data_IF_305382925801
#
_entry.id   IF_305382925801
#
_cell.length_a   1.000
_cell.length_b   1.000
_cell.length_c   1.000
_cell.angle_alpha   90.00
_cell.angle_beta   90.00
_cell.angle_gamma   90.00
#
_symmetry.space_group_name_H-M   'P 1'
#
loop_
_entity.id
_entity.type
_entity.pdbx_description
1 polymer ?
#
# COMPACT_ATOMS: atom_id res chain seq x y z
N UNK A 1 -2.69 -7.28 -14.99
CA UNK A 1 -2.06 -7.55 -14.17
C UNK A 1 -0.71 -6.44 -13.57
N UNK A 2 -1.31 -5.76 -12.56
CA UNK A 2 -0.17 -5.39 -12.17
C UNK A 2 1.45 -5.38 -12.24
N UNK A 3 1.56 -6.88 -11.11
CA UNK A 3 2.51 -7.23 -10.38
C UNK A 3 3.16 -8.03 -11.77
N UNK A 4 4.50 -8.14 -12.26
CA UNK A 4 5.27 -8.67 -13.13
C UNK A 4 6.51 -9.44 -12.47
N UNK A 5 6.44 -11.01 -13.18
CA UNK A 5 7.93 -11.54 -12.90
C UNK A 5 9.16 -10.46 -12.57
N UNK A 6 9.90 -10.89 -11.76
CA UNK A 6 11.08 -10.15 -11.33
C UNK A 6 11.35 -8.60 -11.01
N UNK A 7 9.62 -7.93 -10.62
CA UNK A 7 9.53 -6.88 -9.84
C UNK A 7 10.04 -6.82 -8.61
N UNK A 8 10.17 -5.77 -8.03
CA UNK A 8 10.70 -5.50 -6.63
C UNK A 8 9.37 -4.88 -6.03
N UNK A 9 8.75 -5.25 -5.32
CA UNK A 9 7.27 -4.87 -4.89
C UNK A 9 7.24 -4.11 -3.16
N UNK A 10 6.75 -3.45 -2.60
CA UNK A 10 6.60 -3.14 -1.20
C UNK A 10 4.74 -3.48 -0.95
N UNK A 11 4.57 -4.10 -0.01
CA UNK A 11 3.52 -4.37 0.80
C UNK A 11 3.36 -3.43 1.52
N UNK A 12 2.54 -2.83 1.69
CA UNK A 12 2.00 -2.14 3.07
C UNK A 12 0.94 -3.09 3.70
N UNK A 13 0.94 -2.94 5.36
CA UNK A 13 0.37 -3.50 6.26
C UNK A 13 -1.33 -3.88 6.18
N UNK A 14 -1.96 -4.84 6.19
CA UNK A 14 -3.21 -4.51 6.17
C UNK A 14 -4.08 -5.75 5.37
N UNK A 15 -5.37 -6.72 5.76
CA UNK A 15 -5.87 -7.74 5.37
C UNK A 15 -6.10 -7.47 3.70
N UNK A 16 -6.30 -6.50 3.52
CA UNK A 16 -6.39 -6.50 1.68
C UNK A 16 -4.99 -6.73 1.24
N UNK A 17 -4.11 -6.69 1.56
CA UNK A 17 -2.45 -6.34 1.18
C UNK A 17 -2.43 -7.90 1.45
N UNK A 18 -2.73 -8.88 2.83
CA UNK A 18 -2.16 -10.31 2.37
C UNK A 18 -3.17 -11.08 1.54
N UNK A 19 -4.56 -10.64 0.81
CA UNK A 19 -4.98 -11.42 -0.05
C UNK A 19 -4.34 -11.26 -1.59
N UNK A 20 -3.25 -9.96 -1.70
CA UNK A 20 -2.80 -9.78 -2.62
C UNK A 20 -1.88 -10.80 -3.05
N UNK A 21 -0.96 -10.38 -1.44
CA UNK A 21 -0.03 -11.99 -1.34
C UNK A 21 -0.19 -12.88 -1.87
N UNK A 22 -1.09 -13.15 -1.17
CA UNK A 22 -1.85 -14.70 -1.77
C UNK A 22 -1.85 -14.56 -3.61
N UNK A 23 -2.32 -13.79 -4.14
CA UNK A 23 -2.13 -13.95 -5.74
C UNK A 23 -1.14 -13.89 -6.62
N UNK A 24 -0.10 -13.35 -5.85
CA UNK A 24 1.50 -13.00 -6.50
C UNK A 24 2.26 -14.41 -6.27
N UNK A 25 1.93 -15.73 -5.43
CA UNK A 25 2.82 -16.51 -5.01
C UNK A 25 3.43 -17.17 -6.19
N UNK A 26 3.02 -16.73 -7.12
CA UNK A 26 3.90 -17.75 -8.63
C UNK A 26 4.66 -17.01 -9.53
N UNK A 27 4.68 -15.61 -8.86
CA UNK A 27 6.19 -14.88 -9.41
C UNK A 27 7.19 -15.04 -9.22
N UNK A 28 8.52 -14.79 -9.39
CA UNK A 28 9.73 -14.95 -8.64
C UNK A 28 9.75 -12.99 -8.75
N UNK A 29 9.48 -12.64 -7.52
CA UNK A 29 9.77 -11.38 -6.92
C UNK A 29 10.99 -11.13 -5.53
N UNK A 30 10.81 -9.54 -5.69
CA UNK A 30 11.45 -9.09 -4.16
C UNK A 30 10.13 -8.32 -3.68
N UNK A 31 10.05 -8.97 -1.88
CA UNK A 31 9.26 -8.40 -1.57
C UNK A 31 9.63 -7.45 -0.27
N UNK A 32 9.42 -6.56 -0.18
CA UNK A 32 9.47 -5.85 1.00
C UNK A 32 7.94 -5.24 1.93
N UNK A 33 8.06 -5.99 3.10
CA UNK A 33 7.05 -5.51 3.93
C UNK A 33 7.36 -5.17 5.26
N UNK A 34 6.17 -4.33 6.03
CA UNK A 34 6.31 -4.10 7.30
C UNK A 34 5.02 -5.33 7.98
N UNK A 35 4.72 -5.89 7.50
CA UNK A 35 3.44 -6.75 7.65
C UNK A 35 4.42 -7.82 8.20
N UNK A 36 3.89 -8.99 9.94
CA UNK A 36 4.37 -9.53 9.33
C UNK A 36 3.88 -11.28 9.44
N UNK A 37 2.53 -10.96 8.88
CA UNK A 37 2.11 -12.20 8.63
C UNK A 37 2.30 -12.55 6.95
N UNK A 38 2.52 -11.21 6.97
CA UNK A 38 2.53 -11.31 4.81
C UNK A 38 4.29 -11.65 4.65
N UNK A 39 5.04 -11.22 5.93
CA UNK A 39 6.34 -11.79 5.51
C UNK A 39 6.50 -13.14 5.66
N UNK A 40 5.73 -13.81 6.87
CA UNK A 40 5.59 -15.43 6.90
C UNK A 40 5.50 -16.04 6.22
N UNK A 41 4.09 -15.35 5.41
CA UNK A 41 2.99 -16.32 4.39
C UNK A 41 4.22 -16.48 3.35
N UNK A 42 4.56 -14.97 2.81
CA UNK A 42 5.47 -15.35 1.36
C UNK A 42 7.00 -15.79 1.03
N UNK A 43 7.63 -15.72 2.98
CA UNK A 43 8.97 -16.42 2.59
C UNK A 43 8.64 -17.93 2.79
N UNK A 44 7.18 -18.63 2.43
CA UNK A 44 7.57 -20.09 2.47
C UNK A 44 7.51 -20.34 0.68
N UNK A 45 7.52 -19.39 -0.08
CA UNK A 45 7.61 -19.81 -1.54
C UNK A 45 9.06 -19.03 -1.78
N UNK A 46 9.78 -19.99 -2.39
CA UNK A 46 11.08 -20.24 -3.00
C UNK A 46 11.74 -19.10 -3.80
N UNK A 47 10.56 -19.02 -4.75
CA UNK A 47 10.85 -17.50 -6.08
C UNK A 47 10.72 -16.40 -4.98
N UNK A 48 10.35 -16.47 -4.27
CA UNK A 48 9.74 -15.20 -3.65
C UNK A 48 11.09 -14.54 -2.29
N UNK A 49 11.71 -13.26 -2.55
CA UNK A 49 12.81 -12.80 -1.74
C UNK A 49 12.01 -11.80 -0.86
N UNK A 50 11.64 -12.01 0.32
CA UNK A 50 11.24 -11.68 1.35
C UNK A 50 12.32 -10.70 2.39
N UNK A 51 12.12 -9.36 2.48
CA UNK A 51 12.40 -8.30 2.76
C UNK A 51 11.46 -7.72 3.98
N UNK A 52 11.74 -8.11 5.28
CA UNK A 52 11.11 -7.69 6.71
C UNK A 52 11.58 -6.06 7.10
N UNK A 53 10.80 -5.31 6.77
CA UNK A 53 10.92 -3.88 7.72
C UNK A 53 10.59 -3.94 8.92
N UNK A 54 12.45 -3.81 9.93
CA UNK A 54 12.36 -4.23 11.46
C UNK A 54 12.05 -2.59 12.00
N UNK A 55 11.92 -3.10 12.96
CA UNK A 55 11.25 -1.67 13.99
C UNK A 55 10.55 -2.26 15.47
N UNK A 56 9.57 -1.50 16.26
CA UNK A 56 9.25 -1.46 16.87
C UNK A 56 7.24 -2.23 16.25
N UNK A 57 7.21 -3.25 16.70
CA UNK A 57 5.26 -4.31 16.62
C UNK A 57 4.34 -3.21 17.04
N UNK A 58 3.73 -2.57 16.13
CA UNK A 58 2.12 -2.46 16.36
C UNK A 58 1.34 -2.93 16.30
N UNK A 59 0.91 -3.53 18.02
CA UNK A 59 -0.05 -4.57 18.32
C UNK A 59 -1.70 -4.31 17.20
N UNK A 60 -1.50 -3.32 17.04
CA UNK A 60 -3.07 -2.96 16.08
C UNK A 60 -2.75 -3.57 14.48
N UNK A 61 -1.98 -3.46 14.17
CA UNK A 61 -1.54 -3.99 12.64
C UNK A 61 -0.76 -5.21 12.94
N UNK A 62 -0.35 -5.73 13.94
CA UNK A 62 1.00 -6.65 14.22
C UNK A 62 1.94 -6.06 12.57
N UNK A 63 2.40 -5.12 12.46
CA UNK A 63 3.62 -4.59 11.61
C UNK A 63 4.63 -4.13 12.20
N UNK A 64 5.72 -3.82 11.57
CA UNK A 64 6.74 -2.89 12.09
C UNK A 64 6.38 -1.39 11.75
N UNK A 65 6.55 -0.63 13.15
CA UNK A 65 6.82 0.73 12.42
C UNK A 65 8.67 1.49 13.51
N UNK A 66 8.26 3.03 12.83
CA UNK A 66 9.16 3.47 13.29
C UNK A 66 10.51 3.96 12.25
N UNK A 67 11.53 4.75 13.05
CA UNK A 67 12.47 5.02 12.02
C UNK A 67 13.67 4.48 11.34
N UNK A 68 13.78 3.20 12.03
CA UNK A 68 14.37 1.86 10.98
C UNK A 68 13.73 1.69 9.91
N UNK A 69 13.03 1.41 9.60
CA UNK A 69 12.04 0.63 8.13
C UNK A 69 12.02 2.20 7.54
N UNK A 70 11.83 2.86 7.91
CA UNK A 70 12.25 4.25 7.32
C UNK A 70 12.98 5.00 7.04
N UNK A 71 14.03 4.30 7.61
CA UNK A 71 16.25 4.31 6.81
C UNK A 71 16.08 3.50 5.78
N UNK A 72 15.42 2.31 6.12
CA UNK A 72 15.60 1.20 4.62
C UNK A 72 14.83 1.95 3.51
N UNK A 73 13.24 2.06 3.61
CA UNK A 73 12.60 2.44 2.64
C UNK A 73 13.00 3.47 1.98
N UNK A 74 14.25 4.44 2.42
CA UNK A 74 14.70 5.71 1.55
C UNK A 74 15.57 5.62 0.60
N UNK A 75 16.54 3.99 0.78
CA UNK A 75 17.83 3.97 0.09
C UNK A 75 17.17 2.72 -1.17
N UNK A 76 15.90 2.29 -0.93
CA UNK A 76 15.01 1.25 -2.30
C UNK A 76 14.74 1.92 -3.16
N UNK A 77 14.73 1.30 -4.37
CA UNK A 77 13.96 2.17 -5.37
C UNK A 77 12.83 1.02 -6.14
N UNK A 78 11.72 0.63 -5.27
CA UNK A 78 10.88 -0.36 -5.57
C UNK A 78 10.41 0.09 -7.47
N UNK A 79 9.98 -1.20 -8.26
CA UNK A 79 8.86 -0.88 -9.09
C UNK A 79 7.97 -0.92 -9.08
N UNK A 80 7.11 -1.01 -7.77
CA UNK A 80 5.66 -0.73 -7.33
C UNK A 80 5.53 -0.86 -5.31
N UNK A 81 4.52 0.45 -4.86
CA UNK A 81 4.76 0.22 -3.89
C UNK A 81 2.78 0.44 -3.80
N UNK A 82 2.68 -0.83 -3.06
CA UNK A 82 1.04 -0.63 -2.59
C UNK A 82 1.42 -0.47 -1.25
N UNK A 83 0.09 0.67 -0.95
CA UNK A 83 -0.34 1.18 -0.08
C UNK A 83 -1.93 0.71 0.04
N UNK A 84 -1.87 0.99 1.88
CA UNK A 84 -3.06 0.86 2.29
C UNK A 84 -3.35 1.94 3.33
N UNK A 85 -5.01 2.57 3.82
CA UNK A 85 -5.14 3.81 4.54
C UNK A 85 -6.46 3.11 5.63
N UNK A 86 -6.42 4.31 6.28
CA UNK A 86 -7.81 4.01 7.28
C UNK A 86 -9.29 5.12 7.02
N UNK A 87 -8.55 5.61 6.02
CA UNK A 87 -9.67 6.23 5.23
C UNK A 87 -8.95 7.30 4.14
N UNK A 88 -10.18 7.58 3.29
CA UNK A 88 -9.17 8.12 1.94
C UNK A 88 -10.55 9.14 1.15
N UNK A 89 -10.37 10.35 0.88
CA UNK A 89 -11.21 11.04 -0.26
C UNK A 89 -10.60 11.79 -1.01
N UNK A 90 -11.79 12.79 -1.91
CA UNK A 90 -11.24 13.67 -3.05
C UNK A 90 -10.26 15.13 -2.63
N UNK A 91 -10.57 15.62 -1.09
CA UNK A 91 -10.12 16.78 -0.09
C UNK A 91 -8.46 16.21 0.29
N UNK A 92 -9.24 15.15 1.48
CA UNK A 92 -7.90 14.83 2.12
C UNK A 92 -7.34 13.94 2.05
N UNK A 93 -7.06 13.43 0.75
CA UNK A 93 -6.20 12.13 0.53
C UNK A 93 -6.41 11.10 1.16
N UNK A 94 -5.39 10.44 1.36
CA UNK A 94 -5.05 9.34 1.79
C UNK A 94 -4.48 9.86 3.51
N UNK A 95 -5.22 8.67 4.80
CA UNK A 95 -4.85 9.54 6.03
C UNK A 95 -4.68 8.14 6.94
N UNK A 96 -3.97 8.37 8.00
CA UNK A 96 -3.74 7.02 9.24
C UNK A 96 -4.20 7.71 10.29
N UNK A 97 -3.82 7.24 11.30
CA UNK A 97 -4.46 7.33 12.66
C UNK A 97 -3.88 8.07 13.21
N UNK A 98 -2.20 7.57 12.85
CA UNK A 98 -0.82 8.27 13.93
C UNK A 98 -0.21 9.01 13.34
N UNK A 99 0.79 9.93 13.32
CA UNK A 99 1.78 10.29 12.83
C UNK A 99 3.12 9.52 12.27
N UNK A 100 3.56 8.55 12.89
CA UNK A 100 4.38 7.47 12.74
C UNK A 100 4.06 6.70 11.92
N UNK A 101 3.02 6.35 11.32
CA UNK A 101 1.93 5.59 10.07
C UNK A 101 1.97 6.47 9.07
N UNK A 102 1.63 7.67 9.07
CA UNK A 102 1.29 8.40 8.22
C UNK A 102 3.44 8.09 7.62
N UNK A 103 4.14 8.65 8.04
CA UNK A 103 5.19 8.93 7.92
C UNK A 103 5.68 7.65 7.07
N UNK A 104 5.48 6.28 7.55
CA UNK A 104 5.80 5.27 7.11
C UNK A 104 5.89 4.83 5.71
N UNK A 105 4.17 5.37 5.44
CA UNK A 105 3.16 5.18 4.44
C UNK A 105 4.17 6.30 3.43
N UNK A 106 4.21 7.85 3.87
CA UNK A 106 5.00 8.40 2.78
C UNK A 106 6.34 7.56 2.38
N UNK A 107 6.87 6.77 2.82
CA UNK A 107 8.25 6.26 2.96
C UNK A 107 8.24 5.25 1.64
N UNK A 108 7.15 4.60 2.20
CA UNK A 108 6.54 2.93 0.93
C UNK A 108 6.38 3.69 -0.04
N UNK A 109 6.17 4.79 -0.72
CA UNK A 109 5.81 5.45 -2.05
C UNK A 109 6.94 6.49 -2.75
N UNK A 110 7.77 7.20 -1.61
CA UNK A 110 8.72 7.88 -1.86
C UNK A 110 9.37 7.82 -3.32
N UNK A 111 10.14 6.45 -3.41
CA UNK A 111 10.80 5.80 -4.32
C UNK A 111 10.17 5.15 -5.15
N UNK A 112 9.33 4.65 -5.33
CA UNK A 112 8.76 4.12 -6.15
C UNK A 112 7.99 4.29 -7.28
N UNK A 113 8.57 3.50 -8.23
CA UNK A 113 7.82 3.85 -9.89
C UNK A 113 6.82 4.14 -10.08
N UNK A 114 5.92 3.50 -9.51
CA UNK A 114 4.66 2.97 -9.65
C UNK A 114 3.54 2.87 -7.62
N UNK A 115 2.68 4.08 -7.28
CA UNK A 115 2.50 4.09 -6.53
C UNK A 115 0.63 4.01 -6.25
N UNK A 116 0.73 2.78 -5.84
CA UNK A 116 -0.96 1.80 -6.11
C UNK A 116 -1.40 2.12 -4.45
N UNK A 117 -2.78 2.44 -4.12
CA UNK A 117 -3.54 2.88 -3.12
C UNK A 117 -4.41 1.43 -3.19
N UNK A 118 -4.43 0.50 -2.23
CA UNK A 118 -5.66 -0.56 -2.71
C UNK A 118 -6.56 -0.39 -1.43
N UNK A 119 -7.80 -0.04 -1.62
CA UNK A 119 -8.61 0.31 -0.29
C UNK A 119 -10.12 0.05 -1.19
N UNK A 120 -10.91 -0.20 -0.16
CA UNK A 120 -12.15 -1.02 -0.51
C UNK A 120 -13.27 0.49 -0.38
N UNK A 121 -14.22 0.48 -1.35
CA UNK A 121 -15.27 1.92 -1.20
C UNK A 121 -15.69 2.25 0.31
N UNK A 122 -15.68 1.43 1.09
CA UNK A 122 -15.93 1.60 2.36
C UNK A 122 -15.70 2.45 3.40
N UNK A 123 -14.32 2.54 2.72
CA UNK A 123 -12.87 3.54 3.32
C UNK A 123 -13.40 5.40 3.19
N UNK A 124 -14.02 5.45 1.79
CA UNK A 124 -13.80 6.32 0.85
C UNK A 124 -14.85 7.24 2.05
N UNK A 125 -14.26 8.22 1.75
CA UNK A 125 -15.25 9.55 2.62
C UNK A 125 -14.77 9.73 4.41
N UNK A 126 -14.02 8.40 4.42
CA UNK A 126 -13.78 8.72 6.20
C UNK A 126 -12.21 9.31 6.02
N UNK A 127 -11.75 9.55 7.26
CA UNK A 127 -10.50 10.38 7.54
C UNK A 127 -10.10 9.82 8.55
N UNK A 128 -9.01 9.89 8.75
CA UNK A 128 -8.02 9.93 10.52
C UNK A 128 -7.30 11.11 10.03
N UNK A 129 -6.85 11.16 11.81
CA UNK A 129 -5.80 12.42 11.89
C UNK A 129 -4.95 13.10 11.05
N UNK A 130 -4.45 12.03 10.49
CA UNK A 130 -2.79 12.35 10.09
C UNK A 130 -2.87 12.05 8.59
N UNK A 131 -2.78 13.15 7.52
CA UNK A 131 -2.91 13.39 5.83
C UNK A 131 -1.46 12.21 5.81
N UNK A 132 -1.45 11.13 4.36
CA UNK A 132 -0.38 10.33 4.05
C UNK A 132 -0.17 11.35 2.56
N UNK A 133 -0.59 11.75 2.02
CA UNK A 133 -0.66 11.74 0.66
C UNK A 133 -1.57 12.86 0.34
N UNK A 134 -1.90 13.64 -1.44
CA UNK A 134 -2.94 13.89 -1.34
C UNK A 134 -3.25 12.71 -3.23
N UNK A 135 -4.05 12.58 -2.99
CA UNK A 135 -4.26 11.67 -4.11
C UNK A 135 -3.63 11.43 -5.45
N UNK A 136 -3.85 13.15 -5.70
CA UNK A 136 -2.98 12.94 -6.82
C UNK A 136 -1.37 12.73 -7.31
N UNK A 137 -0.81 12.44 -5.98
CA UNK A 137 0.56 11.87 -5.71
C UNK A 137 0.39 10.41 -6.08
N UNK A 138 -0.35 9.58 -6.10
CA UNK A 138 -0.95 8.09 -6.57
C UNK A 138 -0.77 7.75 -7.90
N UNK A 139 -0.33 6.94 -8.51
CA UNK A 139 -0.21 6.45 -10.24
C UNK A 139 -1.14 5.64 -10.53
N UNK A 140 -1.97 4.77 -9.26
CA UNK A 140 -3.22 3.80 -9.36
C UNK A 140 -3.98 4.16 -8.37
N UNK A 141 -5.22 4.12 -8.14
CA UNK A 141 -6.52 3.69 -6.99
C UNK A 141 -7.05 2.11 -7.59
N UNK A 142 -7.08 1.33 -6.82
CA UNK A 142 -7.58 -0.02 -7.19
C UNK A 142 -8.59 0.29 -5.89
N UNK A 143 -10.12 -0.11 -6.00
CA UNK A 143 -11.12 -0.57 -5.57
C UNK A 143 -12.27 -1.03 -6.24
N UNK A 144 -13.17 -1.05 -5.25
CA UNK A 144 -14.24 -2.23 -5.74
C UNK A 144 -15.45 -1.21 -6.32
N UNK A 145 -16.26 -1.83 -6.87
CA UNK A 145 -17.67 -1.24 -7.72
C UNK A 145 -18.31 -0.76 -6.67
N UNK A 146 -18.67 -0.86 -5.78
CA UNK A 146 -19.56 0.04 -4.88
C UNK A 146 -19.50 1.21 -4.61
N UNK A 147 -18.08 2.33 -5.35
CA UNK A 147 -17.92 3.56 -5.13
C UNK A 147 -19.75 4.11 -5.47
N UNK A 148 -19.91 5.31 -5.11
CA UNK A 148 -20.97 5.65 -6.37
C UNK A 148 -20.67 6.47 -7.33
N UNK A 149 -21.40 6.44 -8.37
CA UNK A 149 -21.33 6.83 -9.79
C UNK A 149 -20.35 8.42 -9.69
N UNK A 150 -21.14 9.28 -8.71
CA UNK A 150 -20.73 10.67 -8.90
C UNK A 150 -19.24 10.25 -8.15
N UNK A 151 -18.59 9.84 -7.32
CA UNK A 151 -17.72 9.52 -6.88
C UNK A 151 -16.57 9.49 -7.64
N UNK A 152 -17.05 8.08 -8.58
CA UNK A 152 -16.08 7.90 -9.46
C UNK A 152 -15.86 8.44 -10.95
N UNK A 153 -16.73 9.28 -10.77
CA UNK A 153 -16.61 10.14 -11.93
C UNK A 153 -15.31 11.36 -11.91
N UNK A 154 -15.69 11.50 -10.71
CA UNK A 154 -14.47 12.43 -10.06
C UNK A 154 -13.39 12.06 -9.53
N UNK A 155 -13.09 10.99 -9.34
CA UNK A 155 -11.93 10.41 -9.40
C UNK A 155 -11.04 10.26 -10.73
N UNK A 156 -11.99 9.83 -11.60
CA UNK A 156 -11.58 9.76 -13.23
C UNK A 156 -10.87 10.98 -14.04
N UNK A 157 -11.47 12.25 -13.25
CA UNK A 157 -10.76 13.11 -13.47
C UNK A 157 -9.25 13.71 -12.96
N UNK A 158 -8.81 12.77 -12.34
CA UNK A 158 -7.96 12.88 -11.03
C UNK A 158 -6.69 12.09 -12.23
N UNK A 159 -5.43 12.71 -11.91
CA UNK A 159 -4.20 11.71 -12.60
C UNK A 159 -4.05 10.50 -12.30
N UNK A 160 -4.25 9.64 -11.19
CA UNK A 160 -4.12 8.35 -11.02
C UNK A 160 -5.25 7.66 -12.07
N UNK A 161 -4.91 6.50 -11.99
CA UNK A 161 -5.49 5.80 -13.26
C UNK A 161 -6.56 4.79 -12.19
N UNK A 162 -7.60 4.99 -12.10
CA UNK A 162 -8.61 4.33 -11.41
C UNK A 162 -8.62 2.70 -12.05
N UNK A 163 -8.87 1.86 -11.16
CA UNK A 163 -9.08 0.86 -11.26
C UNK A 163 -10.30 0.09 -10.56
N UNK A 164 -11.19 -0.94 -11.09
CA UNK A 164 -12.53 -1.01 -10.31
C UNK A 164 -11.88 -3.12 -10.00
N UNK A 165 -11.66 -3.17 -9.28
CA UNK A 165 -11.10 -4.67 -8.73
C UNK A 165 -12.89 -5.14 -8.68
N UNK A 166 -13.07 -6.61 -9.45
CA UNK A 166 -13.94 -7.69 -9.20
C UNK A 166 -13.94 -8.05 -7.33
#
# INVERSE_FOLDING_TARGET
ALVKAGDAIVLDAGTTMIELARQITHLPLRVITSDLHIALFLSEFKQIEVTIIGGRIDDSSQSCIGDHGRRLLQTIWPDLAFVSCNGWDLEKGITAPTEEKAALKRDLMANARRRILLADSSKYGAWSLFNIAPLASLTDIVTDAHLPDKTREALETLSPQLIIAD
#
